data_IF_882895834207
#
_entry.id   IF_882895834207
#
_cell.length_a   1.000
_cell.length_b   1.000
_cell.length_c   1.000
_cell.angle_alpha   90.00
_cell.angle_beta   90.00
_cell.angle_gamma   90.00
#
_symmetry.space_group_name_H-M   'P 1'
#
loop_
_entity.id
_entity.type
_entity.pdbx_description
1 polymer ?
#
# COMPACT_ATOMS: atom_id res chain seq x y z
N UNK A 1 -61.37 3.25 -21.67
CA UNK A 1 -61.24 2.30 -20.65
C UNK A 1 -59.69 2.18 -19.63
N UNK A 2 -59.75 1.95 -18.40
CA UNK A 2 -58.90 1.33 -17.46
C UNK A 2 -57.49 1.58 -17.74
N UNK A 3 -57.10 1.92 -16.03
CA UNK A 3 -56.13 2.63 -16.03
C UNK A 3 -54.68 0.84 -15.60
N UNK A 4 -53.70 1.02 -15.13
CA UNK A 4 -52.94 0.36 -14.24
C UNK A 4 -51.79 1.29 -13.75
N UNK A 5 -51.89 1.68 -12.77
CA UNK A 5 -50.95 2.07 -11.75
C UNK A 5 -49.89 0.74 -10.80
N UNK A 6 -49.00 0.42 -10.93
CA UNK A 6 -48.17 -0.01 -9.94
C UNK A 6 -46.77 0.64 -10.03
N UNK A 7 -45.83 1.59 -9.07
CA UNK A 7 -45.51 0.87 -7.61
C UNK A 7 -44.28 0.43 -8.03
N UNK A 8 -43.19 1.22 -7.44
CA UNK A 8 -41.87 0.44 -6.42
C UNK A 8 -41.81 -0.97 -5.86
N UNK A 9 -40.60 -1.62 -6.09
CA UNK A 9 -40.31 -2.51 -5.33
C UNK A 9 -38.33 -2.45 -5.47
N UNK A 10 -38.41 -1.87 -4.81
CA UNK A 10 -36.88 -2.03 -3.04
C UNK A 10 -36.56 -3.63 -3.67
N UNK A 11 -35.07 -3.39 -3.51
CA UNK A 11 -34.03 -4.63 -3.42
C UNK A 11 -32.65 -4.06 -2.89
N UNK A 12 -32.73 -4.56 -1.68
CA UNK A 12 -31.54 -3.72 -0.99
C UNK A 12 -29.86 -4.96 -1.15
N UNK A 13 -29.21 -4.59 -1.20
CA UNK A 13 -28.10 -5.25 -0.11
C UNK A 13 -27.33 -6.34 -0.33
N UNK A 14 -26.21 -6.98 -0.80
CA UNK A 14 -25.48 -6.69 0.17
C UNK A 14 -24.03 -6.24 -0.12
N UNK A 15 -23.04 -5.36 0.52
CA UNK A 15 -22.11 -5.55 1.78
C UNK A 15 -21.42 -6.70 1.14
N UNK A 16 -20.85 -6.36 0.26
CA UNK A 16 -18.96 -6.81 0.16
C UNK A 16 -18.22 -6.50 1.32
N UNK A 17 -18.08 -7.23 2.19
CA UNK A 17 -17.23 -7.16 3.31
C UNK A 17 -15.90 -7.44 2.75
N UNK A 18 -15.33 -6.79 2.40
CA UNK A 18 -13.89 -6.43 2.81
C UNK A 18 -12.94 -6.17 3.57
N UNK A 19 -12.93 -7.35 4.70
CA UNK A 19 -11.97 -7.52 5.91
C UNK A 19 -11.25 -7.06 5.67
N UNK A 20 -10.29 -6.16 6.89
CA UNK A 20 -9.15 -6.52 7.39
C UNK A 20 -7.83 -5.48 6.44
N UNK A 21 -7.46 -4.54 6.55
CA UNK A 21 -5.98 -4.43 7.28
C UNK A 21 -6.20 -3.19 8.15
N UNK A 22 -7.00 -2.94 9.19
CA UNK A 22 -6.35 -2.20 10.36
C UNK A 22 -4.61 -2.42 10.52
N UNK A 23 -4.29 -1.83 9.88
CA UNK A 23 -2.39 -1.21 10.64
C UNK A 23 -2.66 -0.94 11.91
N UNK A 24 -2.75 -1.60 12.65
CA UNK A 24 -2.13 -1.59 14.01
C UNK A 24 -0.83 -1.47 14.04
N UNK A 25 -0.75 0.30 14.33
CA UNK A 25 0.48 0.47 14.20
C UNK A 25 1.02 0.71 15.77
N UNK A 26 1.56 -0.77 16.10
CA UNK A 26 2.21 -0.58 17.09
C UNK A 26 3.27 0.43 17.58
N UNK A 27 3.50 1.43 18.16
CA UNK A 27 4.26 1.81 18.94
C UNK A 27 4.83 1.01 20.26
N UNK A 28 6.48 0.82 19.70
CA UNK A 28 7.27 0.16 20.74
C UNK A 28 8.78 0.35 20.19
N UNK A 29 9.74 0.16 20.78
CA UNK A 29 10.40 1.09 21.23
C UNK A 29 11.83 1.32 20.89
N UNK A 30 12.80 2.18 20.80
CA UNK A 30 13.92 2.75 20.09
C UNK A 30 15.07 1.81 19.98
N UNK A 31 14.80 1.31 18.50
CA UNK A 31 15.68 0.28 18.32
C UNK A 31 16.78 0.46 17.51
N UNK A 32 18.14 -0.63 17.79
CA UNK A 32 19.27 0.08 16.71
C UNK A 32 18.53 -0.38 15.17
N UNK A 33 19.24 1.10 14.73
CA UNK A 33 19.35 1.44 13.59
C UNK A 33 19.28 0.16 12.68
N UNK A 34 18.29 -1.22 12.31
CA UNK A 34 17.96 -1.59 12.00
C UNK A 34 17.63 -1.42 10.46
N UNK A 35 18.41 -1.45 9.35
CA UNK A 35 17.56 -0.88 8.03
C UNK A 35 16.81 -2.17 7.36
N UNK A 36 14.74 -1.82 7.84
CA UNK A 36 14.29 -2.74 7.74
C UNK A 36 14.23 -2.80 6.21
N UNK A 37 13.68 -3.88 5.53
CA UNK A 37 13.25 -3.79 4.06
C UNK A 37 11.91 -3.10 3.62
N UNK A 38 11.54 -2.23 4.33
CA UNK A 38 10.40 -1.87 4.35
C UNK A 38 11.09 -0.16 3.60
N UNK A 39 12.77 0.12 4.70
CA UNK A 39 12.92 1.38 4.37
C UNK A 39 13.72 1.32 2.70
N UNK A 40 14.31 0.20 2.38
CA UNK A 40 15.22 -0.02 1.40
C UNK A 40 13.93 -0.15 -0.04
N UNK A 41 12.89 -1.00 0.15
CA UNK A 41 11.59 -0.33 -0.67
C UNK A 41 10.78 0.98 -0.79
N UNK A 42 10.80 1.57 -0.01
CA UNK A 42 10.68 2.87 -0.28
C UNK A 42 12.22 3.67 -0.94
N UNK A 43 13.11 3.44 -0.92
CA UNK A 43 14.26 3.97 -1.29
C UNK A 43 14.45 3.43 -2.73
N UNK A 44 14.22 2.41 -3.24
CA UNK A 44 14.47 1.61 -4.31
C UNK A 44 13.00 2.03 -4.70
N UNK A 45 11.76 2.63 -4.40
CA UNK A 45 10.76 3.36 -5.58
C UNK A 45 11.39 4.59 -5.30
N UNK A 46 11.84 5.33 -4.69
CA UNK A 46 12.36 6.38 -4.60
C UNK A 46 13.39 6.65 -5.86
N UNK A 47 14.14 5.61 -5.73
CA UNK A 47 15.22 5.52 -7.03
C UNK A 47 14.59 5.13 -8.58
N UNK A 48 13.83 4.35 -8.61
CA UNK A 48 12.77 3.98 -9.63
C UNK A 48 12.00 5.18 -10.01
N UNK A 49 11.57 6.68 -9.39
CA UNK A 49 10.78 7.39 -9.82
C UNK A 49 12.50 8.80 -10.15
N UNK A 50 13.43 8.41 -9.65
CA UNK A 50 14.43 9.89 -9.69
C UNK A 50 15.17 9.38 -11.31
N UNK A 51 15.59 7.97 -11.43
CA UNK A 51 16.02 7.65 -12.96
C UNK A 51 15.37 7.08 -13.98
N UNK A 52 14.04 7.13 -13.67
CA UNK A 52 13.19 6.64 -14.66
C UNK A 52 13.57 4.78 -14.64
N UNK A 53 14.42 4.73 -13.68
CA UNK A 53 14.83 2.82 -14.20
C UNK A 53 13.52 2.00 -14.18
N UNK A 54 13.09 1.24 -14.49
CA UNK A 54 12.12 0.39 -14.14
C UNK A 54 12.68 -1.22 -13.41
N UNK A 55 14.03 -1.17 -13.71
CA UNK A 55 14.54 -2.38 -13.04
C UNK A 55 14.55 -2.65 -11.88
N UNK A 56 13.03 -3.30 -11.03
CA UNK A 56 13.16 -3.19 -10.08
C UNK A 56 14.42 -3.69 -8.23
N UNK A 57 14.91 -4.47 -9.04
CA UNK A 57 16.27 -5.51 -8.47
C UNK A 57 17.61 -4.47 -8.31
N UNK A 58 17.95 -4.25 -9.75
CA UNK A 58 18.86 -3.12 -9.53
C UNK A 58 18.45 -2.10 -8.55
N UNK A 59 17.22 -1.03 -8.65
CA UNK A 59 16.84 -0.48 -7.81
C UNK A 59 16.99 -0.85 -6.10
N UNK A 60 16.55 -1.73 -5.71
CA UNK A 60 16.90 -1.96 -4.12
C UNK A 60 18.31 -2.54 -3.94
N UNK A 61 19.13 -2.59 -4.96
CA UNK A 61 20.63 -3.14 -4.36
C UNK A 61 21.26 -1.91 -4.67
N UNK A 62 20.51 -0.54 -5.20
CA UNK A 62 21.24 0.58 -5.43
C UNK A 62 20.47 1.53 -3.72
N UNK A 63 19.60 0.70 -3.19
CA UNK A 63 18.66 1.27 -1.96
C UNK A 63 19.23 1.08 -0.66
N UNK A 64 19.67 -0.23 -0.81
CA UNK A 64 20.45 -1.23 0.20
C UNK A 64 21.86 -0.56 0.61
N UNK A 65 22.38 0.03 -0.49
CA UNK A 65 23.71 -0.01 -0.65
C UNK A 65 23.60 1.75 -0.03
N UNK A 66 23.00 2.33 -0.83
CA UNK A 66 22.51 3.73 0.06
C UNK A 66 22.00 3.68 1.25
N UNK A 67 21.15 2.71 1.85
CA UNK A 67 20.93 3.50 3.00
C UNK A 67 22.15 2.29 4.22
N UNK A 68 22.58 1.98 3.62
CA UNK A 68 23.91 0.92 4.50
C UNK A 68 25.26 2.03 4.52
N UNK A 69 25.17 2.42 3.42
CA UNK A 69 26.08 3.98 3.49
C UNK A 69 26.05 4.93 4.26
N UNK A 70 24.69 5.16 4.26
CA UNK A 70 24.35 6.53 5.46
C UNK A 70 24.08 6.60 7.06
N UNK A 71 25.43 5.12 7.18
CA UNK A 71 25.43 5.58 8.60
C UNK A 71 26.68 5.76 8.43
#
# INVERSE_FOLDING_TARGET
>A
MATKKTESKTSAKPKAEKKEAVVTKTSKPASTVVITDDEIAQRAYEIHLETGNHDAHENWLEAEKQLKKKK
#
